data_IF_578912457632
#
_entry.id   IF_578912457632
#
_cell.length_a   1.000
_cell.length_b   1.000
_cell.length_c   1.000
_cell.angle_alpha   90.00
_cell.angle_beta   90.00
_cell.angle_gamma   90.00
#
_symmetry.space_group_name_H-M   'P 1'
#
loop_
_entity.id
_entity.type
_entity.pdbx_description
1 polymer ?
#
# COMPACT_ATOMS: atom_id res chain seq x y z
N UNK A 1 -53.36 -67.69 -18.89
CA UNK A 1 -53.52 -66.71 -20.06
C UNK A 1 -52.40 -65.84 -20.38
N UNK A 2 -51.38 -65.69 -20.97
CA UNK A 2 -50.23 -64.92 -22.26
C UNK A 2 -50.22 -63.11 -21.08
N UNK A 3 -49.04 -62.92 -21.19
CA UNK A 3 -48.16 -62.95 -21.84
C UNK A 3 -46.98 -61.65 -21.71
N UNK A 4 -45.88 -61.43 -21.80
CA UNK A 4 -45.52 -60.03 -21.96
C UNK A 4 -45.43 -58.85 -21.75
N UNK A 5 -44.40 -58.26 -20.77
CA UNK A 5 -43.76 -56.98 -21.78
C UNK A 5 -42.79 -57.11 -20.79
N UNK A 6 -41.37 -57.46 -20.79
CA UNK A 6 -39.99 -57.58 -20.61
C UNK A 6 -39.64 -56.39 -21.50
N UNK A 7 -38.88 -55.19 -20.35
CA UNK A 7 -37.71 -55.11 -21.34
C UNK A 7 -37.85 -53.47 -21.38
N UNK A 8 -38.23 -52.40 -20.71
CA UNK A 8 -37.44 -51.25 -20.49
C UNK A 8 -37.18 -50.70 -19.68
N UNK A 9 -36.15 -50.77 -18.53
CA UNK A 9 -35.30 -50.27 -18.19
C UNK A 9 -34.61 -50.59 -17.16
N UNK A 10 -33.32 -50.50 -18.53
CA UNK A 10 -31.48 -50.92 -18.11
C UNK A 10 -30.90 -49.81 -19.19
N UNK A 11 -31.17 -48.54 -19.03
CA UNK A 11 -30.88 -46.99 -20.11
C UNK A 11 -30.69 -46.27 -19.58
N UNK A 12 -30.53 -45.59 -17.85
CA UNK A 12 -30.90 -44.41 -17.80
C UNK A 12 -30.05 -44.18 -16.40
N UNK A 13 -28.97 -44.33 -16.02
CA UNK A 13 -27.97 -44.57 -15.14
C UNK A 13 -26.75 -44.29 -15.14
N UNK A 14 -26.12 -43.45 -16.12
CA UNK A 14 -24.83 -42.95 -16.34
C UNK A 14 -24.50 -41.40 -17.22
N UNK A 15 -25.14 -41.05 -16.80
CA UNK A 15 -25.02 -39.23 -17.01
C UNK A 15 -25.16 -38.13 -16.37
N UNK A 16 -24.32 -38.08 -14.88
CA UNK A 16 -24.77 -37.11 -14.14
C UNK A 16 -23.50 -37.11 -13.11
N UNK A 17 -22.51 -36.75 -13.68
CA UNK A 17 -21.27 -36.08 -12.80
C UNK A 17 -20.09 -36.17 -13.85
N UNK A 18 -18.69 -34.75 -14.14
CA UNK A 18 -18.89 -34.02 -13.46
C UNK A 18 -19.38 -32.45 -13.58
N UNK A 19 -19.55 -31.80 -13.06
CA UNK A 19 -19.77 -30.68 -13.08
C UNK A 19 -19.45 -29.23 -12.13
N UNK A 20 -19.16 -29.78 -10.74
CA UNK A 20 -19.16 -29.27 -9.74
C UNK A 20 -17.60 -29.45 -9.39
N UNK A 21 -16.63 -28.74 -10.14
CA UNK A 21 -15.39 -29.07 -8.76
C UNK A 21 -14.48 -27.81 -9.70
N UNK A 22 -14.49 -26.64 -10.51
CA UNK A 22 -14.20 -25.93 -11.01
C UNK A 22 -14.38 -24.23 -10.65
N UNK A 23 -14.74 -23.92 -9.56
CA UNK A 23 -15.14 -22.78 -9.16
C UNK A 23 -14.49 -22.24 -8.00
N UNK A 24 -13.61 -22.70 -7.63
CA UNK A 24 -12.69 -22.58 -5.88
C UNK A 24 -11.69 -21.98 -6.20
N UNK A 25 -10.96 -22.13 -7.72
CA UNK A 25 -9.33 -21.85 -7.50
C UNK A 25 -9.02 -20.21 -8.11
N UNK A 26 -10.02 -19.01 -8.47
CA UNK A 26 -9.85 -18.53 -8.99
C UNK A 26 -10.28 -16.93 -8.09
N UNK A 27 -9.80 -17.15 -6.60
CA UNK A 27 -10.18 -16.23 -5.76
C UNK A 27 -8.78 -15.96 -4.91
N UNK A 28 -8.19 -17.24 -4.78
CA UNK A 28 -6.79 -17.33 -4.10
C UNK A 28 -5.41 -16.61 -4.91
N UNK A 29 -5.74 -16.38 -5.97
CA UNK A 29 -5.12 -15.88 -6.71
C UNK A 29 -4.45 -14.44 -7.54
N UNK A 30 -5.79 -13.55 -6.24
CA UNK A 30 -5.51 -12.11 -6.19
C UNK A 30 -5.09 -11.17 -5.19
N UNK A 31 -5.07 -12.30 -3.84
CA UNK A 31 -4.55 -11.99 -3.08
C UNK A 31 -3.51 -12.13 -2.48
N UNK A 32 -2.52 -12.68 -3.57
CA UNK A 32 -0.65 -13.44 -3.38
C UNK A 32 0.02 -12.23 -4.34
N UNK A 33 -0.40 -11.35 -4.69
CA UNK A 33 0.70 -10.20 -5.81
C UNK A 33 0.72 -8.80 -4.79
N UNK A 34 0.68 -9.03 -3.36
CA UNK A 34 1.18 -7.93 -2.45
C UNK A 34 1.77 -8.55 -1.43
N UNK A 35 2.18 -10.13 -1.50
CA UNK A 35 3.78 -10.71 -0.81
C UNK A 35 4.65 -9.25 -0.03
N UNK A 36 5.24 -8.65 -1.10
CA UNK A 36 6.44 -7.93 -0.94
C UNK A 36 6.14 -6.49 -0.23
N UNK A 37 5.13 -6.41 0.33
CA UNK A 37 5.04 -5.08 0.94
C UNK A 37 4.17 -5.70 2.33
N UNK A 38 5.36 -6.31 3.00
CA UNK A 38 5.11 -6.31 4.70
C UNK A 38 4.55 -5.78 5.49
N UNK A 39 3.48 -5.86 5.73
CA UNK A 39 3.26 -4.68 7.24
C UNK A 39 4.29 -4.53 8.22
N UNK A 40 4.48 -3.41 8.48
CA UNK A 40 5.59 -3.07 9.85
C UNK A 40 5.25 -3.27 11.13
N UNK A 41 4.01 -3.55 11.33
CA UNK A 41 3.71 -4.57 12.92
C UNK A 41 3.82 -6.13 12.38
N UNK A 42 3.73 -6.73 11.40
CA UNK A 42 3.72 -7.98 11.62
C UNK A 42 4.64 -8.69 12.59
N UNK A 43 4.36 -9.83 13.41
CA UNK A 43 4.63 -10.55 14.53
C UNK A 43 5.96 -11.40 13.38
N UNK A 44 7.19 -11.84 14.58
CA UNK A 44 8.37 -12.65 14.16
C UNK A 44 7.74 -13.98 13.53
N UNK A 45 6.59 -14.42 13.70
CA UNK A 45 6.24 -16.12 13.85
C UNK A 45 5.25 -15.67 12.46
N UNK A 46 4.38 -14.49 11.99
CA UNK A 46 4.27 -14.05 11.14
C UNK A 46 5.30 -13.56 9.82
N UNK A 47 6.03 -13.21 10.12
CA UNK A 47 6.58 -13.02 8.79
C UNK A 47 8.22 -14.27 8.48
N UNK A 48 8.38 -15.05 9.88
CA UNK A 48 8.47 -16.82 9.52
C UNK A 48 7.63 -17.48 8.72
N UNK A 49 6.34 -17.65 8.85
CA UNK A 49 5.69 -17.91 7.95
C UNK A 49 5.27 -18.03 6.88
N UNK A 50 4.96 -16.63 6.08
CA UNK A 50 5.25 -15.94 4.69
C UNK A 50 6.32 -16.18 4.26
N UNK A 51 7.61 -16.21 5.03
CA UNK A 51 9.14 -16.72 4.40
C UNK A 51 8.58 -18.08 3.70
N UNK A 52 8.14 -18.90 4.74
CA UNK A 52 7.96 -19.94 4.15
C UNK A 52 7.00 -20.83 2.93
N UNK A 53 6.24 -19.57 3.18
CA UNK A 53 5.02 -19.77 2.48
C UNK A 53 5.64 -19.61 0.82
N UNK A 54 6.33 -18.59 0.70
CA UNK A 54 7.10 -17.44 -0.64
C UNK A 54 8.03 -18.78 -0.93
N UNK A 55 8.92 -18.96 0.20
CA UNK A 55 9.97 -20.32 -0.57
C UNK A 55 9.04 -21.41 -1.20
N UNK A 56 8.07 -21.82 -0.39
CA UNK A 56 6.95 -23.17 -1.06
C UNK A 56 6.29 -22.50 -2.37
N UNK A 57 6.17 -21.63 -2.54
CA UNK A 57 5.53 -21.09 -3.25
C UNK A 57 6.28 -20.64 -4.74
N UNK A 58 7.48 -20.34 -4.91
CA UNK A 58 8.82 -20.48 -5.26
C UNK A 58 8.68 -21.99 -6.29
N UNK A 59 9.17 -22.97 -4.89
CA UNK A 59 9.56 -24.00 -5.79
C UNK A 59 8.22 -24.86 -6.73
N UNK A 60 6.79 -24.25 -6.57
CA UNK A 60 5.80 -24.70 -7.67
C UNK A 60 5.77 -23.62 -8.23
N UNK A 61 6.09 -22.32 -8.83
CA UNK A 61 5.79 -21.26 -9.92
C UNK A 61 6.09 -22.00 -11.26
N UNK A 62 4.94 -21.67 -11.74
CA UNK A 62 5.25 -22.43 -13.51
C UNK A 62 6.24 -21.57 -13.98
N UNK A 63 6.78 -20.58 -14.19
CA UNK A 63 7.84 -20.08 -14.74
C UNK A 63 8.97 -19.41 -13.99
N UNK A 64 10.28 -18.97 -14.42
CA UNK A 64 11.47 -19.17 -13.87
C UNK A 64 11.53 -17.51 -13.31
N UNK A 65 10.73 -16.15 -14.12
CA UNK A 65 10.15 -15.37 -13.71
C UNK A 65 9.33 -14.99 -12.38
N UNK A 66 8.42 -15.54 -12.19
CA UNK A 66 7.72 -16.12 -10.90
C UNK A 66 8.17 -16.37 -9.79
N UNK A 67 9.11 -17.57 -10.20
CA UNK A 67 9.92 -18.25 -9.32
C UNK A 67 11.31 -17.34 -8.48
N UNK A 68 11.74 -16.22 -9.47
CA UNK A 68 12.77 -15.46 -8.96
C UNK A 68 11.83 -14.11 -8.06
N UNK A 69 11.09 -14.17 -8.98
CA UNK A 69 10.26 -12.81 -7.73
C UNK A 69 10.23 -13.47 -6.30
N UNK A 70 9.67 -15.01 -6.31
CA UNK A 70 9.05 -15.37 -4.78
C UNK A 70 9.90 -15.48 -4.03
N UNK A 71 11.09 -16.26 -4.80
CA UNK A 71 12.48 -16.07 -4.00
C UNK A 71 13.18 -15.05 -3.38
N UNK A 72 12.72 -13.53 -4.31
CA UNK A 72 13.44 -12.34 -4.14
C UNK A 72 12.88 -11.62 -2.58
N UNK A 73 11.29 -12.27 -2.93
CA UNK A 73 10.44 -11.67 -1.83
C UNK A 73 10.71 -13.19 -0.39
N UNK A 74 11.12 -13.82 -0.69
CA UNK A 74 11.59 -14.94 0.53
C UNK A 74 12.39 -14.29 1.20
N UNK A 75 13.65 -13.91 0.04
CA UNK A 75 15.32 -13.20 0.93
C UNK A 75 14.49 -12.02 1.64
N UNK A 76 13.85 -10.94 0.93
CA UNK A 76 13.31 -9.56 1.67
C UNK A 76 12.58 -10.06 3.06
N UNK A 77 12.12 -10.55 3.59
CA UNK A 77 11.46 -11.39 4.73
C UNK A 77 12.15 -11.72 5.70
N UNK A 78 13.16 -12.55 5.23
CA UNK A 78 14.36 -13.10 5.95
C UNK A 78 15.65 -12.11 6.15
N UNK A 79 15.75 -11.28 5.63
CA UNK A 79 16.56 -9.77 5.74
C UNK A 79 15.75 -9.21 6.36
N UNK A 80 14.56 -9.02 6.77
CA UNK A 80 13.93 -7.95 7.42
C UNK A 80 13.87 -9.07 8.91
N UNK A 81 13.52 -9.94 9.49
CA UNK A 81 13.90 -11.07 10.45
C UNK A 81 15.35 -10.82 10.87
N UNK A 82 16.39 -11.14 10.54
CA UNK A 82 17.91 -10.89 10.80
C UNK A 82 17.79 -9.43 10.88
N UNK A 83 17.59 -8.08 10.15
CA UNK A 83 18.43 -6.71 10.56
C UNK A 83 17.48 -5.92 11.45
N UNK A 84 15.55 -6.61 11.83
CA UNK A 84 15.29 -5.57 12.16
C UNK A 84 14.28 -4.75 11.35
N UNK A 85 13.22 -3.92 11.93
CA UNK A 85 12.80 -2.96 11.29
C UNK A 85 13.64 -1.64 11.23
N UNK A 86 14.01 -1.51 12.28
CA UNK A 86 15.22 0.26 12.75
C UNK A 86 16.71 0.54 12.27
N UNK A 87 16.39 1.81 11.98
CA UNK A 87 16.73 2.64 10.38
C UNK A 87 17.75 3.55 11.59
N UNK A 88 19.03 4.22 11.19
CA UNK A 88 19.46 5.30 11.47
C UNK A 88 18.50 6.45 11.17
N UNK A 89 18.29 7.35 12.11
CA UNK A 89 17.21 8.66 11.55
C UNK A 89 15.74 8.18 11.78
N UNK A 90 15.36 6.57 12.33
CA UNK A 90 13.92 6.55 12.75
C UNK A 90 13.53 6.95 13.83
N UNK A 91 12.30 7.75 14.17
CA UNK A 91 11.79 8.63 15.53
C UNK A 91 11.16 7.35 16.46
N UNK A 92 11.10 7.32 17.93
CA UNK A 92 10.25 6.25 18.48
C UNK A 92 9.78 7.32 19.45
N UNK A 93 8.65 7.50 19.62
CA UNK A 93 7.47 7.77 21.03
C UNK A 93 7.83 7.10 21.96
N UNK A 94 8.45 7.24 22.68
CA UNK A 94 8.17 6.84 24.47
C UNK A 94 7.58 7.36 25.39
N UNK A 95 6.54 6.56 26.35
CA UNK A 95 5.54 7.44 26.94
C UNK A 95 5.70 6.58 28.13
N UNK A 96 6.52 7.37 29.42
CA UNK A 96 6.48 6.43 30.65
C UNK A 96 4.71 7.09 31.20
N UNK A 97 4.38 5.73 32.16
CA UNK A 97 3.40 5.35 32.66
C UNK A 97 3.60 5.55 34.04
N UNK A 98 2.44 6.26 34.81
CA UNK A 98 2.89 6.47 36.27
C UNK A 98 2.94 7.67 37.07
N UNK A 99 3.49 7.83 38.32
CA UNK A 99 3.43 9.03 39.01
C UNK A 99 4.21 10.23 38.57
N UNK A 100 4.90 9.91 37.25
CA UNK A 100 6.28 10.73 36.66
C UNK A 100 6.11 10.57 34.91
N UNK A 101 5.06 10.66 34.60
CA UNK A 101 4.04 10.30 33.01
C UNK A 101 5.05 11.80 32.78
N UNK A 102 5.85 10.68 31.71
CA UNK A 102 6.47 11.42 30.19
C UNK A 102 6.28 10.99 29.12
N UNK A 103 6.55 11.57 28.18
CA UNK A 103 6.38 11.54 26.57
C UNK A 103 7.29 12.58 25.64
N UNK A 104 8.51 11.62 25.26
CA UNK A 104 9.04 12.45 24.20
C UNK A 104 9.62 11.24 23.02
N UNK A 105 10.46 12.03 21.98
CA UNK A 105 10.83 11.46 20.74
C UNK A 105 12.06 11.14 21.26
N UNK A 106 12.51 9.54 20.61
CA UNK A 106 13.96 9.69 20.62
C UNK A 106 14.04 9.22 19.22
N UNK A 107 15.53 9.50 18.52
CA UNK A 107 15.73 9.33 17.32
C UNK A 107 16.84 7.91 17.06
N UNK A 108 16.81 6.83 16.65
CA UNK A 108 17.84 5.89 16.12
C UNK A 108 18.92 6.38 15.90
N UNK A 109 20.08 6.11 16.60
CA UNK A 109 21.11 6.47 15.62
C UNK A 109 22.11 5.64 14.62
N UNK A 110 23.15 6.26 14.54
CA UNK A 110 23.76 5.86 13.30
C UNK A 110 24.25 3.66 13.82
N UNK A 111 24.12 3.87 15.01
CA UNK A 111 24.83 2.16 15.13
C UNK A 111 23.41 1.50 15.43
N UNK A 112 22.27 2.32 15.05
CA UNK A 112 21.06 1.53 15.92
C UNK A 112 21.31 1.57 17.10
N UNK A 113 21.51 2.37 17.82
CA UNK A 113 21.14 2.44 18.90
C UNK A 113 20.06 3.56 19.41
N UNK A 114 19.47 3.35 20.28
CA UNK A 114 18.50 4.61 21.10
C UNK A 114 19.38 4.43 22.26
N UNK A 115 19.46 5.87 22.69
CA UNK A 115 19.79 6.02 23.94
C UNK A 115 18.82 7.54 24.51
N UNK A 116 18.42 6.71 25.95
CA UNK A 116 17.50 7.04 26.95
C UNK A 116 17.97 7.85 28.27
N UNK A 117 17.74 9.09 28.41
CA UNK A 117 18.40 9.78 29.57
C UNK A 117 18.83 8.58 31.05
N UNK A 118 19.85 8.84 31.28
CA UNK A 118 20.42 8.22 32.39
C UNK A 118 20.31 6.54 32.59
N UNK A 119 20.12 6.16 31.07
CA UNK A 119 20.34 4.86 31.23
C UNK A 119 21.58 4.56 30.02
N UNK A 120 22.08 3.36 29.22
CA UNK A 120 22.89 2.84 28.50
C UNK A 120 22.57 2.90 27.31
N UNK A 121 22.87 3.09 26.34
CA UNK A 121 22.51 2.44 24.67
C UNK A 121 21.85 1.24 24.74
N UNK A 122 20.43 1.48 24.35
CA UNK A 122 19.73 0.16 23.67
C UNK A 122 19.84 -0.09 22.54
N UNK A 123 20.42 -1.44 22.22
CA UNK A 123 20.41 -1.66 20.76
C UNK A 123 19.47 -2.03 20.16
N UNK A 124 18.80 -1.83 19.31
CA UNK A 124 17.59 -1.95 18.10
C UNK A 124 18.04 -3.14 16.54
N UNK A 125 19.30 -3.65 16.52
CA UNK A 125 19.05 -4.06 15.73
C UNK A 125 18.95 -5.82 15.54
N UNK A 126 18.26 -5.88 14.75
CA UNK A 126 17.24 -7.38 14.34
C UNK A 126 16.01 -6.98 15.38
N UNK A 127 15.77 -6.05 15.68
CA UNK A 127 14.25 -5.89 16.72
C UNK A 127 13.03 -5.47 15.67
N UNK A 128 12.00 -5.94 15.38
CA UNK A 128 11.64 -5.72 14.74
C UNK A 128 9.91 -4.62 15.28
N UNK A 129 9.39 -3.52 14.58
CA UNK A 129 8.48 -2.74 15.25
C UNK A 129 7.25 -3.18 16.12
N UNK A 130 6.86 -4.47 15.92
CA UNK A 130 6.20 -5.32 16.92
C UNK A 130 6.27 -5.70 18.02
N UNK A 131 8.03 -6.08 17.98
CA UNK A 131 9.20 -6.04 19.51
C UNK A 131 9.20 -5.41 20.29
N UNK A 132 9.54 -3.91 19.70
CA UNK A 132 9.70 -2.60 20.30
C UNK A 132 9.28 -2.20 21.58
N UNK A 133 8.36 -2.50 21.82
CA UNK A 133 7.49 -2.28 23.53
C UNK A 133 8.11 -3.34 24.34
N UNK A 134 7.97 -4.44 24.08
CA UNK A 134 8.59 -5.79 24.45
C UNK A 134 9.79 -5.80 24.96
N UNK A 135 10.71 -5.68 23.80
CA UNK A 135 12.22 -5.15 23.69
C UNK A 135 12.96 -4.11 24.91
N UNK A 136 11.90 -2.79 24.44
CA UNK A 136 12.50 -1.67 25.37
C UNK A 136 11.83 -2.34 27.21
N UNK A 137 11.02 -2.59 27.18
CA UNK A 137 10.55 -2.76 28.81
C UNK A 137 11.50 -3.53 29.46
N UNK A 138 11.99 -4.54 28.94
CA UNK A 138 13.37 -6.04 28.95
C UNK A 138 14.62 -5.30 29.51
N UNK A 139 14.40 -4.18 28.31
CA UNK A 139 16.08 -3.43 28.39
C UNK A 139 15.83 -2.60 29.43
N UNK A 140 15.23 -1.83 29.58
CA UNK A 140 14.94 -0.46 30.72
C UNK A 140 14.38 -0.91 31.88
N UNK A 141 14.25 -2.31 32.10
CA UNK A 141 13.72 -3.32 33.31
C UNK A 141 15.25 -4.13 33.74
N UNK A 142 16.45 -4.00 33.45
CA UNK A 142 17.36 -4.15 34.14
C UNK A 142 17.48 -3.02 34.86
N UNK A 143 17.34 -1.80 34.61
CA UNK A 143 18.03 -0.81 35.56
C UNK A 143 16.56 -0.02 36.35
N UNK A 144 15.42 -0.07 36.08
CA UNK A 144 13.90 0.16 36.47
C UNK A 144 13.27 -1.00 37.06
N UNK A 145 12.73 -0.71 38.12
CA UNK A 145 11.74 -1.80 38.82
C UNK A 145 10.39 -1.80 38.13
N UNK A 146 9.90 -2.35 37.56
CA UNK A 146 8.84 -2.62 36.93
C UNK A 146 8.16 -1.53 36.03
N UNK A 147 9.33 -1.31 34.76
CA UNK A 147 9.03 -0.11 34.10
C UNK A 147 8.01 -0.32 33.31
N UNK A 148 6.80 0.97 33.23
CA UNK A 148 5.54 0.92 32.61
C UNK A 148 5.77 1.94 31.56
N UNK A 149 6.39 1.39 30.44
CA UNK A 149 6.04 2.62 29.26
C UNK A 149 5.39 1.60 27.93
N UNK A 150 5.22 3.03 27.29
CA UNK A 150 4.56 2.55 25.64
C UNK A 150 5.40 2.98 24.55
N UNK A 151 6.20 2.13 23.97
CA UNK A 151 7.27 3.01 23.04
C UNK A 151 6.47 3.03 21.13
N UNK A 152 6.11 3.79 20.42
CA UNK A 152 5.59 3.60 18.93
C UNK A 152 6.63 4.14 18.14
N UNK A 153 6.86 3.89 17.14
CA UNK A 153 7.23 3.80 15.97
C UNK A 153 6.57 5.38 15.22
N UNK A 154 6.99 6.49 14.94
CA UNK A 154 6.65 7.27 14.00
C UNK A 154 7.32 7.29 12.98
N UNK A 155 6.66 7.87 12.38
CA UNK A 155 5.79 8.00 10.74
C UNK A 155 6.44 9.90 10.18
N UNK A 156 6.98 9.98 9.40
CA UNK A 156 7.03 11.56 8.92
C UNK A 156 6.61 10.91 7.57
N UNK A 157 5.57 12.00 7.06
CA UNK A 157 4.43 11.74 6.01
C UNK A 157 4.68 13.42 5.17
N UNK A 158 4.56 13.21 3.73
CA UNK A 158 4.45 14.37 3.10
C UNK A 158 2.84 14.34 2.62
N UNK A 159 2.06 15.72 3.18
CA UNK A 159 0.76 15.80 2.78
C UNK A 159 0.79 16.89 1.94
N UNK A 160 -0.08 16.63 0.40
CA UNK A 160 0.20 17.70 -0.29
C UNK A 160 -1.22 17.20 -1.55
N UNK A 161 -1.53 18.33 -2.37
CA UNK A 161 -2.89 18.56 -2.90
C UNK A 161 -3.46 19.11 -2.17
N UNK A 162 -5.27 18.76 -2.54
CA UNK A 162 -6.11 19.33 -1.86
C UNK A 162 -6.50 19.17 -0.83
N UNK A 163 -5.84 19.37 0.18
CA UNK A 163 -5.90 19.31 2.04
C UNK A 163 -5.79 20.56 2.72
N UNK A 164 -6.49 20.62 4.09
CA UNK A 164 -6.70 21.58 4.54
C UNK A 164 -5.39 22.24 5.04
N UNK A 165 -4.27 21.58 5.62
CA UNK A 165 -2.70 21.84 5.88
C UNK A 165 -1.95 20.77 5.44
N UNK A 166 -1.79 21.55 4.24
CA UNK A 166 -0.38 20.70 3.40
C UNK A 166 0.72 20.88 3.98
N UNK A 167 1.83 19.78 4.19
CA UNK A 167 3.59 19.77 4.20
C UNK A 167 3.69 18.36 4.92
N UNK A 168 4.63 18.30 5.96
CA UNK A 168 5.22 17.37 6.28
C UNK A 168 4.52 17.36 8.19
N UNK A 169 4.25 16.28 8.37
CA UNK A 169 3.41 15.47 9.56
C UNK A 169 4.51 14.40 10.24
N UNK A 170 4.59 14.37 11.23
CA UNK A 170 4.90 13.10 12.50
C UNK A 170 3.73 12.56 12.90
N UNK A 171 3.58 11.42 12.70
CA UNK A 171 2.50 10.18 13.51
C UNK A 171 2.79 9.16 13.57
N UNK A 172 2.68 8.49 14.75
CA UNK A 172 2.61 7.26 14.96
C UNK A 172 1.72 6.16 14.04
N UNK A 173 3.00 4.97 13.96
CA UNK A 173 2.56 3.80 12.96
C UNK A 173 1.08 3.55 13.23
N UNK A 174 0.47 3.37 14.73
CA UNK A 174 -0.48 2.89 14.73
C UNK A 174 -2.03 3.57 14.58
N UNK A 175 -1.69 4.77 14.34
CA UNK A 175 -2.81 5.97 13.44
C UNK A 175 -3.67 5.57 12.85
N UNK A 176 -4.49 5.39 12.93
CA UNK A 176 -5.98 4.94 11.22
C UNK A 176 -5.33 6.63 10.43
N UNK A 177 -5.59 5.74 9.12
CA UNK A 177 -5.47 6.67 8.31
C UNK A 177 -6.40 7.99 8.02
N UNK A 178 -7.64 7.73 8.50
CA UNK A 178 -8.67 8.45 9.00
C UNK A 178 -8.32 9.69 9.30
N UNK A 179 -7.78 9.55 10.77
CA UNK A 179 -7.16 10.66 11.78
C UNK A 179 -6.15 11.35 11.33
N UNK A 180 -5.48 10.74 10.64
CA UNK A 180 -4.04 11.61 9.83
C UNK A 180 -4.71 12.51 9.13
N UNK A 181 -5.93 12.12 8.05
CA UNK A 181 -6.16 13.26 6.95
C UNK A 181 -7.25 14.33 7.68
N UNK A 182 -7.80 13.79 9.11
CA UNK A 182 -8.91 14.83 10.17
C UNK A 182 -7.56 15.76 10.69
N UNK A 183 -6.41 15.38 10.96
CA UNK A 183 -5.35 16.30 12.09
C UNK A 183 -5.10 16.93 10.95
N UNK A 184 -5.00 16.45 9.28
CA UNK A 184 -4.55 17.91 8.72
C UNK A 184 -5.57 18.73 8.24
N UNK A 185 -6.70 18.67 8.33
CA UNK A 185 -7.96 19.44 8.39
C UNK A 185 -8.10 18.90 7.32
N UNK A 186 -8.45 17.53 6.74
CA UNK A 186 -9.34 16.78 5.98
C UNK A 186 -9.22 16.91 4.43
N UNK A 187 -10.05 16.66 3.58
CA UNK A 187 -10.19 16.58 2.28
C UNK A 187 -10.85 17.92 1.69
N UNK A 188 -9.97 19.09 1.18
CA UNK A 188 -10.72 20.38 0.72
C UNK A 188 -11.87 20.40 0.16
N UNK A 189 -12.94 21.12 -0.49
CA UNK A 189 -14.24 21.58 -0.93
C UNK A 189 -13.85 20.88 -2.51
N UNK A 190 -12.64 21.10 -2.79
CA UNK A 190 -12.51 20.75 -4.30
C UNK A 190 -11.46 19.17 -4.64
N UNK A 191 -11.22 19.04 -3.48
CA UNK A 191 -10.53 18.13 -3.60
C UNK A 191 -11.19 16.35 -4.20
N UNK A 192 -10.92 15.84 -5.46
CA UNK A 192 -11.48 14.79 -5.64
C UNK A 192 -10.49 13.32 -4.77
N UNK A 193 -11.08 13.01 -3.43
CA UNK A 193 -10.90 12.17 -2.75
C UNK A 193 -10.56 10.39 -3.03
N UNK A 194 -11.49 10.30 -3.60
CA UNK A 194 -11.80 9.04 -4.82
C UNK A 194 -10.56 8.85 -5.49
N UNK A 195 -9.91 9.79 -5.61
CA UNK A 195 -8.43 9.64 -6.59
C UNK A 195 -7.11 9.76 -5.37
N UNK A 196 -7.31 9.76 -4.74
CA UNK A 196 -6.26 10.06 -3.28
C UNK A 196 -5.45 8.70 -3.72
N UNK A 197 -4.14 8.87 -3.68
CA UNK A 197 -2.89 8.05 -3.65
C UNK A 197 -1.50 8.43 -2.76
N UNK A 198 -0.75 7.32 -2.48
CA UNK A 198 0.23 7.47 -1.95
C UNK A 198 1.97 7.21 -3.19
N UNK A 199 2.30 8.19 -2.91
CA UNK A 199 3.73 7.99 -3.56
C UNK A 199 4.85 8.13 -2.76
N UNK A 200 5.61 7.21 -3.48
CA UNK A 200 7.36 7.01 -2.79
C UNK A 200 8.15 7.86 -3.72
N UNK A 201 8.98 8.91 -4.28
CA UNK A 201 10.03 8.86 -5.01
C UNK A 201 8.85 9.19 -6.00
N UNK A 202 7.77 9.71 -6.23
CA UNK A 202 7.06 10.42 -7.13
C UNK A 202 6.19 8.85 -8.55
N UNK A 203 6.53 8.03 -7.84
CA UNK A 203 6.30 6.89 -8.01
C UNK A 203 4.64 6.18 -7.35
N UNK A 204 3.52 5.69 -7.72
CA UNK A 204 2.45 5.23 -6.90
C UNK A 204 2.65 3.99 -6.27
N UNK A 205 2.71 4.10 -4.90
CA UNK A 205 3.53 2.76 -4.14
C UNK A 205 1.69 2.36 -3.54
N UNK A 206 0.36 3.07 -3.48
CA UNK A 206 -0.57 3.18 -2.80
C UNK A 206 -1.48 3.54 -3.90
N UNK A 207 -2.19 3.09 -4.89
CA UNK A 207 -3.58 2.91 -5.86
C UNK A 207 -4.90 3.64 -5.12
N UNK A 208 -4.95 4.70 -5.58
CA UNK A 208 -6.42 4.97 -5.40
C UNK A 208 -7.92 3.90 -4.81
N UNK A 209 -7.92 2.82 -5.22
CA UNK A 209 -8.75 1.74 -4.89
C UNK A 209 -8.51 1.19 -3.54
N UNK A 210 -6.69 1.04 -3.28
CA UNK A 210 -6.53 0.34 -1.83
C UNK A 210 -5.80 1.34 -0.96
N UNK A 211 -6.35 3.01 -1.45
CA UNK A 211 -5.99 3.99 -0.23
C UNK A 211 -7.73 4.39 -0.32
N UNK A 212 -8.95 4.07 -0.71
CA UNK A 212 -10.08 3.81 -0.35
C UNK A 212 -10.25 2.73 0.72
N UNK A 213 -9.84 1.71 0.04
CA UNK A 213 -10.05 0.50 0.97
C UNK A 213 -9.58 0.96 2.72
N UNK A 214 -8.47 1.36 2.20
CA UNK A 214 -7.54 1.34 3.81
C UNK A 214 -8.63 2.12 5.11
N UNK A 215 -9.07 3.45 3.89
CA UNK A 215 -9.96 4.52 4.39
C UNK A 215 -11.59 3.74 5.15
N UNK A 216 -11.98 3.20 4.25
CA UNK A 216 -12.99 1.88 4.69
C UNK A 216 -12.94 0.89 5.86
N UNK A 217 -11.84 0.59 5.87
CA UNK A 217 -11.35 -0.75 6.70
C UNK A 217 -10.70 -0.27 7.70
N UNK A 218 -10.79 1.52 8.02
CA UNK A 218 -10.26 1.96 9.48
C UNK A 218 -8.13 1.58 9.74
N UNK A 219 -7.95 0.88 8.32
CA UNK A 219 -6.23 0.59 8.51
C UNK A 219 -5.45 1.73 9.14
N UNK A 220 -4.55 1.26 9.89
CA UNK A 220 -3.54 1.97 10.37
C UNK A 220 -1.77 2.59 9.59
N UNK A 221 -1.24 3.84 9.62
CA UNK A 221 -0.60 3.63 8.78
C UNK A 221 0.36 2.41 8.47
N UNK A 222 1.07 2.28 9.58
CA UNK A 222 1.67 0.86 9.44
C UNK A 222 0.91 -0.69 8.81
N UNK A 223 -0.12 -0.47 8.70
CA UNK A 223 -0.65 -1.43 7.88
C UNK A 223 -0.66 -1.37 6.52
N UNK A 224 -0.58 -0.05 6.28
CA UNK A 224 -0.53 0.20 5.02
C UNK A 224 0.85 0.24 3.94
N UNK A 225 1.85 -0.02 4.83
CA UNK A 225 3.08 -0.13 4.69
C UNK A 225 4.27 1.33 4.33
N UNK A 226 3.49 2.13 4.82
CA UNK A 226 4.14 3.44 4.76
C UNK A 226 5.42 3.76 4.93
N UNK A 227 6.07 4.55 4.61
CA UNK A 227 7.97 4.85 4.57
C UNK A 227 7.99 6.40 5.14
N UNK A 228 8.82 6.60 5.65
CA UNK A 228 9.51 8.00 5.63
C UNK A 228 9.66 8.44 4.25
N UNK A 229 9.30 9.96 4.82
CA UNK A 229 8.83 10.47 3.00
C UNK A 229 7.95 9.85 2.16
N UNK A 230 6.87 9.08 2.64
CA UNK A 230 6.20 9.08 1.59
C UNK A 230 5.23 9.94 1.65
N UNK A 231 4.09 10.57 0.24
CA UNK A 231 3.75 11.35 -0.01
C UNK A 231 2.42 11.02 -0.24
N UNK A 232 1.35 11.28 0.57
CA UNK A 232 -0.21 10.85 0.61
C UNK A 232 -0.77 12.53 -0.28
N UNK A 233 -0.96 11.94 -1.54
CA UNK A 233 -1.64 13.30 -2.92
C UNK A 233 -2.97 13.26 -2.61
N UNK A 234 -3.59 14.30 -2.48
CA UNK A 234 -4.83 14.38 -2.73
C UNK A 234 -5.54 15.29 -3.53
N UNK A 235 -5.00 14.76 -5.31
CA UNK A 235 -5.82 15.37 -6.66
C UNK A 235 -7.09 16.69 -6.44
N UNK A 236 -7.12 17.79 -7.03
CA UNK A 236 -8.11 18.28 -7.69
C UNK A 236 -8.99 18.06 -8.16
N UNK A 237 -10.83 17.81 -8.17
CA UNK A 237 -11.40 17.53 -9.22
C UNK A 237 -11.11 18.73 -10.46
N UNK A 238 -11.01 19.47 -10.09
CA UNK A 238 -10.80 20.61 -11.36
C UNK A 238 -9.72 19.92 -12.55
N UNK A 239 -8.64 18.97 -12.11
CA UNK A 239 -7.52 18.22 -13.29
C UNK A 239 -8.20 17.71 -14.23
N UNK A 240 -9.42 16.76 -13.83
CA UNK A 240 -10.26 16.21 -15.03
C UNK A 240 -10.92 17.26 -16.15
N UNK A 241 -10.96 18.83 -15.76
CA UNK A 241 -11.58 19.67 -16.57
C UNK A 241 -10.60 20.18 -17.67
N UNK A 242 -9.41 20.41 -17.59
CA UNK A 242 -8.16 20.55 -17.83
C UNK A 242 -7.93 19.76 -19.52
N UNK A 243 -7.94 18.30 -19.28
CA UNK A 243 -7.91 17.36 -20.15
C UNK A 243 -8.93 17.97 -21.47
N UNK A 244 -10.38 17.87 -21.06
CA UNK A 244 -11.33 18.12 -21.85
C UNK A 244 -11.05 19.90 -22.58
N UNK A 245 -10.01 20.70 -22.15
CA UNK A 245 -10.06 21.94 -22.59
C UNK A 245 -8.59 21.82 -23.85
N UNK A 246 -7.59 20.86 -23.30
CA UNK A 246 -6.48 19.96 -24.10
C UNK A 246 -7.07 19.77 -25.58
N UNK A 247 -8.35 18.79 -25.14
CA UNK A 247 -8.76 18.12 -26.58
C UNK A 247 -9.10 19.15 -27.41
N UNK A 248 -9.94 19.95 -26.64
CA UNK A 248 -10.71 21.26 -27.36
C UNK A 248 -9.69 22.13 -28.21
N UNK A 249 -8.74 22.38 -27.40
CA UNK A 249 -7.80 23.14 -27.76
C UNK A 249 -7.04 22.07 -29.09
N UNK A 250 -6.33 21.07 -28.92
CA UNK A 250 -6.46 20.19 -29.97
C UNK A 250 -7.00 19.98 -31.31
N UNK A 251 -8.23 19.82 -31.40
CA UNK A 251 -9.05 19.39 -31.95
C UNK A 251 -9.30 20.53 -32.92
N UNK A 252 -9.46 22.14 -32.05
CA UNK A 252 -9.49 23.41 -33.14
C UNK A 252 -8.05 23.54 -33.99
N UNK A 253 -6.71 23.62 -33.33
CA UNK A 253 -5.86 23.73 -34.10
C UNK A 253 -6.05 22.34 -35.54
N UNK A 254 -6.39 21.39 -35.29
CA UNK A 254 -6.50 20.43 -36.71
C UNK A 254 -7.50 20.50 -37.41
N UNK A 255 -8.71 21.33 -37.29
CA UNK A 255 -9.81 21.79 -37.29
C UNK A 255 -9.11 22.91 -38.57
N UNK A 256 -8.40 24.31 -37.79
CA UNK A 256 -7.59 25.30 -38.24
C UNK A 256 -6.48 24.62 -39.20
N UNK A 257 -5.59 23.70 -39.07
CA UNK A 257 -4.80 22.94 -40.17
C UNK A 257 -5.52 22.71 -41.64
N UNK A 258 -6.88 21.62 -41.32
CA UNK A 258 -7.52 21.81 -42.42
C UNK A 258 -8.18 22.52 -43.13
N UNK A 259 -8.67 23.39 -42.64
CA UNK A 259 -9.19 24.78 -43.35
C UNK A 259 -8.07 25.61 -44.45
N UNK A 260 -6.92 25.51 -43.77
CA UNK A 260 -5.55 26.29 -44.53
C UNK A 260 -5.19 25.15 -45.51
N UNK A 261 -4.74 23.93 -45.62
CA UNK A 261 -4.90 23.15 -46.60
C UNK A 261 -5.75 23.04 -47.78
N UNK A 262 -6.91 22.96 -46.81
CA UNK A 262 -7.94 22.65 -48.29
C UNK A 262 -9.20 23.91 -48.99
N UNK A 263 -8.70 25.23 -47.86
CA UNK A 263 -9.20 26.47 -48.14
C UNK A 263 -8.28 27.28 -49.82
N UNK A 264 -6.93 26.70 -50.33
CA UNK A 264 -6.82 27.26 -51.42
C UNK A 264 -7.31 26.28 -52.56
N UNK A 265 -8.51 26.12 -52.92
CA UNK A 265 -8.91 25.75 -54.34
C UNK A 265 -8.64 27.01 -54.87
N UNK A 266 -7.63 27.17 -56.18
CA UNK A 266 -7.97 27.88 -57.48
C UNK A 266 -9.18 28.44 -57.98
N UNK A 267 -9.44 29.43 -57.80
CA UNK A 267 -10.82 29.83 -58.47
C UNK A 267 -10.41 29.78 -60.27
N UNK A 268 -10.97 29.19 -61.34
CA UNK A 268 -10.58 29.15 -62.29
C UNK A 268 -11.45 30.13 -62.89
N UNK A 269 -10.52 31.35 -63.69
CA UNK A 269 -11.20 32.15 -64.43
C UNK A 269 -11.97 31.51 -65.26
N UNK A 270 -12.91 31.66 -65.67
CA UNK A 270 -14.18 30.85 -67.10
C UNK A 270 -14.01 32.59 -67.73
N UNK A 271 -13.02 32.17 -68.85
CA UNK A 271 -13.11 33.66 -69.63
C UNK A 271 -14.31 33.70 -70.59
N UNK A 272 -14.85 34.78 -71.46
CA UNK A 272 -15.86 34.95 -71.95
C UNK A 272 -15.34 34.76 -73.17
N UNK A 273 -16.42 33.25 -73.91
CA UNK A 273 -16.98 32.91 -75.67
C UNK A 273 -17.03 34.50 -76.44
N UNK A 274 -16.82 34.42 -77.17
CA UNK A 274 -17.47 35.21 -78.23
C UNK A 274 -18.71 35.39 -78.95
#
# INVERSE_FOLDING_TARGET
>A
MNAHLSGLGRMLRNLILPAVLTFTLSHATQAQAHIGEQRRQATRAELEQMAKAAEGAAQAAPDAKTKERMMDDASAIRMRLKNGDFVPGDRILIEILGDSASSDTFTVRGDRMLQLPNLPDISLAGVLDSELKDHLTKEVGKYVKQPELNATSLLRLAMMGQIGRGGFITIPMDQAITDVLMATGGPGSSADFNKTVVRRSGKVVVSAEEFQEAVRANRTVGDMSLRDGDEIFVPDKKQGQNVLQYLQLVSALIGFYFILRWGRRPTGTAGPNP
#
